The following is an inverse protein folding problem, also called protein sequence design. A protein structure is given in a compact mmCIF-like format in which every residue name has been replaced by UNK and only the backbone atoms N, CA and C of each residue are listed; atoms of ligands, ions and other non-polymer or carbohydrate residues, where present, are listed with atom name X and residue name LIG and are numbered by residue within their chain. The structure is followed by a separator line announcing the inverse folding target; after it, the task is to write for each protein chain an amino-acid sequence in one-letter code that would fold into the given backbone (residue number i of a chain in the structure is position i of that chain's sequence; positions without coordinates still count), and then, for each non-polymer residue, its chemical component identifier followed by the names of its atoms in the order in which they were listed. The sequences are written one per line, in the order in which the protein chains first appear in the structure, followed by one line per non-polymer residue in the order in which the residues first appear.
data_IF_063338740027
#
_entry.id   IF_063338740027
#
_cell.length_a   1.000
_cell.length_b   1.000
_cell.length_c   1.000
_cell.angle_alpha   90.00
_cell.angle_beta   90.00
_cell.angle_gamma   90.00
#
_symmetry.space_group_name_H-M   'P 1'
#
loop_
_entity.id
_entity.type
_entity.pdbx_description
1 polymer ?
#
# COMPACT_ATOMS: atom_id res chain seq x y z
N UNK A 1 -5.07 -26.54 22.70
CA UNK A 1 -4.93 -26.02 21.65
C UNK A 1 -5.04 -24.20 21.46
N UNK A 2 -3.68 -23.89 22.25
CA UNK A 2 -3.64 -22.42 22.20
C UNK A 2 -3.07 -21.67 21.27
N UNK A 3 -4.44 -20.78 20.86
CA UNK A 3 -4.29 -20.38 19.55
C UNK A 3 -3.38 -18.93 19.71
N UNK A 4 -2.63 -18.53 19.09
CA UNK A 4 -1.64 -17.59 19.02
C UNK A 4 -1.94 -16.25 19.01
N UNK A 5 -2.55 -15.24 20.47
CA UNK A 5 -3.32 -14.63 20.78
C UNK A 5 -2.59 -13.35 20.34
N UNK A 6 -1.33 -13.13 20.04
CA UNK A 6 -0.05 -12.33 19.87
C UNK A 6 -0.34 -11.50 18.83
N UNK A 7 -0.57 -11.93 17.63
CA UNK A 7 -0.88 -11.26 16.42
C UNK A 7 -2.32 -11.16 15.90
N UNK A 8 -3.16 -10.48 16.16
CA UNK A 8 -3.87 -10.20 15.26
C UNK A 8 -3.84 -8.97 14.25
N UNK A 9 -3.51 -9.67 13.35
CA UNK A 9 -3.84 -9.10 11.53
C UNK A 9 -5.00 -9.08 11.06
N UNK A 10 -5.76 -8.28 10.64
CA UNK A 10 -7.07 -8.30 9.83
C UNK A 10 -6.45 -9.05 8.76
N UNK A 11 -7.37 -9.96 8.04
CA UNK A 11 -7.44 -10.65 7.13
C UNK A 11 -7.09 -9.54 5.80
N UNK A 12 -5.67 -9.63 4.87
CA UNK A 12 -6.46 -8.76 3.22
C UNK A 12 -7.48 -9.12 2.73
N UNK A 13 -7.83 -8.12 2.52
CA UNK A 13 -9.36 -7.75 1.85
C UNK A 13 -9.18 -7.26 0.05
N UNK A 14 -7.77 -7.14 0.11
CA UNK A 14 -7.22 -6.23 -0.76
C UNK A 14 -7.17 -4.90 -1.04
N UNK A 15 -7.53 -4.02 0.69
CA UNK A 15 -6.93 -2.76 0.61
C UNK A 15 -5.75 -2.48 1.32
N UNK A 16 -5.11 -1.45 1.42
CA UNK A 16 -3.91 -0.93 1.98
C UNK A 16 -2.55 -2.12 2.14
N UNK A 17 -2.32 -2.70 0.42
CA UNK A 17 -1.49 -3.71 0.27
C UNK A 17 -0.08 -2.88 1.59
N UNK A 18 0.59 -1.97 1.53
CA UNK A 18 1.92 -1.78 1.61
C UNK A 18 1.57 -1.68 3.57
N UNK A 19 0.71 -1.03 3.87
CA UNK A 19 0.27 -1.58 5.43
C UNK A 19 0.38 -2.85 5.84
N UNK A 20 -0.92 -3.58 4.79
CA UNK A 20 -0.31 -5.10 5.43
C UNK A 20 0.36 -5.65 5.01
N UNK A 21 1.70 -5.41 4.05
CA UNK A 21 2.80 -6.21 3.43
C UNK A 21 3.73 -5.93 4.56
N UNK A 22 3.76 -4.48 4.90
CA UNK A 22 4.78 -4.41 6.65
C UNK A 22 4.80 -5.04 7.71
N UNK A 23 3.04 -5.48 7.86
CA UNK A 23 2.33 -6.58 9.29
C UNK A 23 2.81 -8.16 8.84
N UNK A 24 2.83 -8.45 7.56
CA UNK A 24 3.02 -9.83 7.71
C UNK A 24 4.91 -9.96 7.65
N UNK A 25 5.45 -8.59 6.97
CA UNK A 25 7.16 -9.40 6.85
C UNK A 25 7.41 -8.91 8.88
N UNK A 26 6.88 -8.32 9.33
CA UNK A 26 6.98 -8.40 11.27
C UNK A 26 6.40 -9.83 11.48
N UNK A 27 5.43 -10.18 11.54
CA UNK A 27 5.03 -11.24 12.02
C UNK A 27 6.04 -12.69 11.65
N UNK A 28 6.28 -13.06 10.00
CA UNK A 28 7.37 -13.97 9.72
C UNK A 28 8.46 -13.78 10.05
N UNK A 29 9.08 -12.33 10.20
CA UNK A 29 10.93 -12.50 10.78
C UNK A 29 10.47 -12.45 12.33
N UNK A 30 9.13 -12.42 13.03
CA UNK A 30 9.04 -12.22 14.98
C UNK A 30 9.07 -13.86 14.87
N UNK A 31 8.72 -14.69 13.85
CA UNK A 31 8.69 -16.03 13.80
C UNK A 31 9.19 -17.40 13.17
N UNK A 32 10.60 -16.44 13.03
CA UNK A 32 11.84 -17.13 11.92
C UNK A 32 11.65 -17.97 10.83
N UNK A 33 10.77 -17.01 9.91
CA UNK A 33 9.97 -17.88 8.88
C UNK A 33 10.40 -16.77 7.59
N UNK A 34 10.73 -15.31 7.91
CA UNK A 34 10.98 -14.68 7.08
C UNK A 34 11.90 -15.08 5.67
N UNK A 35 12.44 -15.95 5.81
CA UNK A 35 13.11 -16.89 4.49
C UNK A 35 12.29 -17.81 3.56
N UNK A 36 10.84 -18.18 3.72
CA UNK A 36 9.99 -18.44 3.34
C UNK A 36 9.20 -17.80 2.54
N UNK A 37 9.59 -16.01 2.19
CA UNK A 37 8.97 -15.30 1.84
C UNK A 37 9.60 -14.87 0.35
N UNK A 38 10.74 -15.14 0.63
CA UNK A 38 11.92 -14.82 -0.43
C UNK A 38 12.67 -16.12 -1.11
N UNK A 39 12.29 -17.46 -0.31
CA UNK A 39 12.84 -18.82 -1.32
C UNK A 39 12.08 -19.89 -0.63
N UNK A 40 11.77 -20.99 -1.73
CA UNK A 40 11.25 -22.29 -1.51
C UNK A 40 12.45 -22.95 -0.74
N UNK A 41 11.52 -24.28 0.32
CA UNK A 41 12.09 -24.61 1.23
C UNK A 41 13.42 -26.03 0.39
N UNK A 42 13.79 -26.26 0.67
CA UNK A 42 14.94 -27.60 0.58
C UNK A 42 14.39 -28.79 0.88
N UNK A 43 14.13 -29.26 -0.87
CA UNK A 43 12.89 -30.52 -0.04
C UNK A 43 13.49 -31.59 0.76
N UNK A 44 14.76 -31.89 0.48
CA UNK A 44 16.03 -33.25 1.71
C UNK A 44 16.10 -32.28 2.78
N UNK A 45 15.85 -31.34 3.06
CA UNK A 45 15.62 -31.00 4.55
C UNK A 45 14.43 -30.88 5.43
N UNK A 46 14.35 -31.95 5.90
CA UNK A 46 13.10 -31.69 6.91
C UNK A 46 12.41 -31.20 7.89
N UNK A 47 13.72 -29.86 8.18
CA UNK A 47 13.48 -28.56 9.39
C UNK A 47 13.06 -28.04 8.77
N UNK A 48 13.10 -27.57 7.33
CA UNK A 48 13.08 -26.41 6.39
C UNK A 48 11.76 -26.77 5.78
N UNK A 49 11.46 -28.01 5.25
CA UNK A 49 9.75 -28.32 4.84
C UNK A 49 9.15 -28.14 5.95
N UNK A 50 9.40 -28.50 7.08
CA UNK A 50 8.36 -28.20 8.21
C UNK A 50 8.11 -27.04 8.64
N UNK A 51 9.16 -26.08 8.51
CA UNK A 51 9.24 -24.66 8.72
C UNK A 51 8.10 -24.04 7.61
N UNK A 52 8.35 -24.13 6.35
CA UNK A 52 7.66 -23.68 5.40
C UNK A 52 6.26 -24.36 5.44
N UNK A 53 5.73 -25.23 5.88
CA UNK A 53 4.58 -26.02 6.10
C UNK A 53 3.45 -24.73 6.57
N UNK A 54 4.69 -24.66 7.72
CA UNK A 54 4.11 -23.80 9.45
C UNK A 54 4.02 -21.81 8.49
N UNK A 55 4.99 -21.40 8.13
CA UNK A 55 5.13 -20.51 7.01
C UNK A 55 3.73 -20.45 5.88
N UNK A 56 3.59 -21.37 5.28
CA UNK A 56 2.29 -21.62 4.74
C UNK A 56 0.82 -21.50 5.36
N UNK A 57 1.11 -21.97 6.22
CA UNK A 57 -0.32 -21.86 7.26
C UNK A 57 -0.61 -20.30 7.66
N UNK A 58 0.68 -20.21 8.53
CA UNK A 58 0.36 -18.37 8.76
C UNK A 58 -0.58 -17.34 7.75
N UNK A 59 0.41 -17.77 6.79
CA UNK A 59 0.12 -16.70 5.48
C UNK A 59 -1.24 -17.04 5.36
N UNK A 60 -2.20 -18.28 4.87
CA UNK A 60 -3.79 -18.13 4.91
C UNK A 60 -4.18 -18.17 5.66
N UNK A 61 -3.98 -17.68 7.44
CA UNK A 61 -4.73 -16.90 8.07
C UNK A 61 -4.98 -15.47 8.08
N UNK A 62 -3.86 -15.07 7.41
CA UNK A 62 -3.97 -13.20 6.84
C UNK A 62 -4.60 -12.82 5.70
N UNK A 63 -5.01 -13.79 4.77
CA UNK A 63 -6.19 -13.63 3.67
C UNK A 63 -7.59 -13.78 4.03
N UNK A 64 -7.71 -12.85 3.47
CA UNK A 64 -9.11 -13.14 3.41
C UNK A 64 -9.95 -14.32 2.32
N UNK A 65 -11.36 -14.92 2.41
CA UNK A 65 -11.44 -15.99 2.14
C UNK A 65 -11.76 -16.07 0.28
N UNK A 66 -12.05 -14.60 -0.50
CA UNK A 66 -12.04 -14.17 -1.55
C UNK A 66 -10.80 -13.78 -2.34
N UNK A 67 -9.51 -13.32 -1.41
CA UNK A 67 -8.23 -13.71 -1.95
C UNK A 67 -8.06 -15.11 -1.92
N UNK A 68 -8.12 -16.09 -1.22
CA UNK A 68 -7.66 -17.28 -0.91
C UNK A 68 -8.19 -18.46 -2.04
N UNK A 69 -9.36 -17.67 -2.67
CA UNK A 69 -9.85 -18.25 -3.93
C UNK A 69 -9.28 -18.14 -4.80
N UNK A 70 -8.53 -16.99 -5.16
CA UNK A 70 -7.57 -16.14 -6.49
C UNK A 70 -6.30 -17.59 -6.41
N UNK A 71 -5.94 -18.01 -4.94
CA UNK A 71 -4.43 -18.90 -5.16
C UNK A 71 -4.33 -20.54 -5.08
N UNK A 72 -5.67 -20.85 -5.15
CA UNK A 72 -5.41 -22.07 -5.05
C UNK A 72 -4.67 -22.86 -5.96
N UNK A 73 -3.74 -22.78 -6.77
CA UNK A 73 -2.41 -23.23 -7.23
C UNK A 73 -1.44 -23.24 -6.25
N UNK A 74 -1.62 -22.06 -5.94
CA UNK A 74 -0.02 -22.00 -4.91
C UNK A 74 -0.40 -22.64 -3.61
N UNK A 75 0.79 -23.85 -3.18
CA UNK A 75 1.18 -24.77 -2.47
C UNK A 75 1.53 -24.17 -0.94
N UNK A 76 2.55 -23.16 -1.25
CA UNK A 76 4.12 -22.53 -0.50
C UNK A 76 3.87 -21.33 -0.64
N UNK A 77 4.12 -21.25 0.99
CA UNK A 77 4.34 -19.44 1.52
C UNK A 77 4.80 -18.88 0.46
N UNK A 78 6.03 -19.24 -0.12
CA UNK A 78 6.64 -18.47 -1.30
C UNK A 78 6.35 -18.20 -2.70
N UNK A 79 5.62 -18.81 -2.92
CA UNK A 79 4.73 -18.95 -4.09
C UNK A 79 3.28 -17.77 -3.96
N UNK A 80 2.55 -18.46 -2.95
CA UNK A 80 1.68 -17.00 -1.74
C UNK A 80 2.18 -15.90 -2.36
N UNK A 81 3.55 -15.36 -1.84
CA UNK A 81 3.56 -14.53 -1.88
C UNK A 81 4.67 -13.58 -2.60
N UNK A 82 4.86 -14.58 -3.30
CA UNK A 82 5.09 -14.33 -5.07
C UNK A 82 3.88 -13.56 -5.61
N UNK A 83 3.32 -14.16 -5.87
CA UNK A 83 1.72 -13.74 -6.63
C UNK A 83 1.06 -12.67 -6.09
N UNK A 84 1.46 -12.50 -4.63
CA UNK A 84 0.86 -11.18 -4.15
C UNK A 84 1.46 -9.88 -4.42
N UNK A 85 2.77 -10.43 -3.78
CA UNK A 85 4.09 -9.47 -4.76
C UNK A 85 3.66 -8.49 -6.00
N UNK A 86 3.51 -9.58 -6.72
CA UNK A 86 3.00 -9.00 -8.56
C UNK A 86 2.30 -8.73 -8.64
N UNK A 87 1.11 -9.14 -8.04
CA UNK A 87 -0.15 -8.56 -8.16
C UNK A 87 -0.64 -7.23 -7.75
N UNK A 88 -0.49 -6.98 -6.49
CA UNK A 88 -0.87 -5.65 -5.64
C UNK A 88 0.12 -4.52 -5.61
N UNK A 89 1.65 -4.66 -5.60
CA UNK A 89 2.44 -3.72 -6.13
C UNK A 89 2.11 -3.03 -7.76
N UNK A 90 2.07 -4.28 -8.81
CA UNK A 90 1.68 -3.65 -10.01
C UNK A 90 0.03 -2.90 -9.61
N UNK A 91 -0.60 -3.03 -8.77
CA UNK A 91 -2.09 -2.38 -8.59
C UNK A 91 -2.05 -1.11 -8.19
N UNK A 92 -1.09 -1.09 -7.19
CA UNK A 92 -0.25 0.14 -6.23
C UNK A 92 0.43 1.52 -7.50
N UNK A 93 1.29 0.80 -8.19
CA UNK A 93 1.98 1.58 -9.18
C UNK A 93 0.85 2.00 -10.09
N UNK A 94 -0.40 1.41 -10.72
CA UNK A 94 -1.30 1.55 -11.47
C UNK A 94 -2.28 2.52 -10.94
N UNK A 95 -2.49 2.30 -9.57
CA UNK A 95 -3.41 2.99 -8.73
C UNK A 95 -2.55 4.99 -8.10
N UNK A 96 -1.12 4.92 -8.28
CA UNK A 96 -0.25 5.95 -8.39
C UNK A 96 -0.40 6.85 -9.33
N UNK A 97 -0.23 5.88 -10.66
CA UNK A 97 -0.48 7.12 -12.12
C UNK A 97 -1.50 7.58 -12.32
N UNK A 98 -2.88 6.98 -12.37
CA UNK A 98 -3.88 7.55 -11.49
C UNK A 98 -4.25 8.76 -11.29
N UNK A 99 -4.14 8.66 -9.69
CA UNK A 99 -4.02 9.69 -8.83
C UNK A 99 -3.12 10.68 -8.88
N UNK A 100 -1.86 10.61 -9.43
CA UNK A 100 -1.34 11.49 -9.60
C UNK A 100 -1.89 12.67 -11.52
N UNK A 101 -2.06 11.61 -12.28
CA UNK A 101 -2.77 12.16 -13.14
C UNK A 101 -4.15 13.41 -12.81
N UNK A 102 -5.07 12.63 -12.31
CA UNK A 102 -6.26 13.32 -10.84
C UNK A 102 -5.59 14.88 -10.38
N UNK A 103 -4.27 14.27 -9.78
CA UNK A 103 -3.92 15.31 -8.76
C UNK A 103 -3.26 16.47 -10.02
N UNK A 104 -2.63 16.46 -11.09
CA UNK A 104 -2.45 17.16 -11.80
C UNK A 104 -3.66 17.95 -12.94
N UNK A 105 -4.71 17.15 -13.22
CA UNK A 105 -5.88 17.86 -13.48
C UNK A 105 -6.62 18.33 -12.97
N UNK A 106 -6.79 18.03 -11.62
CA UNK A 106 -8.26 18.67 -10.44
C UNK A 106 -7.91 20.41 -10.74
N UNK A 107 -9.04 20.53 -10.93
CA UNK A 107 -8.96 22.26 -10.79
C UNK A 107 -10.05 23.02 -9.97
N UNK A 108 -10.03 23.63 -9.04
CA UNK A 108 -11.05 24.30 -8.16
C UNK A 108 -12.02 25.15 -8.85
N UNK A 109 -13.27 24.96 -8.96
CA UNK A 109 -14.33 25.23 -9.72
C UNK A 109 -14.74 26.31 -9.06
N UNK A 110 -15.89 27.14 -9.12
CA UNK A 110 -16.42 28.09 -8.95
C UNK A 110 -17.54 27.82 -7.63
N UNK A 111 -17.79 26.34 -8.27
CA UNK A 111 -19.52 25.95 -7.35
C UNK A 111 -18.36 25.58 -5.75
N UNK A 112 -17.33 25.03 -6.19
CA UNK A 112 -16.60 25.09 -4.86
C UNK A 112 -16.27 25.60 -4.04
N UNK A 113 -16.28 25.65 -2.59
CA UNK A 113 -15.18 26.16 -1.67
C UNK A 113 -14.07 25.77 -1.78
N UNK A 114 -13.10 26.78 -1.39
CA UNK A 114 -11.79 26.36 -1.18
C UNK A 114 -11.52 25.64 -0.36
N UNK A 115 -11.99 25.40 1.32
CA UNK A 115 -11.82 24.15 1.92
C UNK A 115 -12.27 22.48 1.35
N UNK A 116 -13.55 22.35 0.52
CA UNK A 116 -13.37 21.49 0.11
C UNK A 116 -12.50 20.97 -1.35
N UNK A 117 -12.13 22.15 -2.08
CA UNK A 117 -10.98 22.02 -3.37
C UNK A 117 -9.84 21.20 -2.02
N UNK A 118 -9.02 21.95 -1.50
CA UNK A 118 -7.99 21.58 -0.52
C UNK A 118 -8.51 20.45 0.23
N UNK A 119 -9.39 19.80 0.83
CA UNK A 119 -10.33 18.40 1.03
C UNK A 119 -9.55 17.51 0.17
N UNK A 120 -10.04 17.60 -1.12
CA UNK A 120 -10.22 16.08 -2.07
C UNK A 120 -8.84 16.24 -2.23
N UNK A 121 -7.73 17.64 -2.56
CA UNK A 121 -6.25 17.35 -3.50
C UNK A 121 -5.77 16.40 -1.78
N UNK A 122 -5.85 17.00 -0.59
CA UNK A 122 -5.24 15.67 0.26
C UNK A 122 -5.58 14.59 0.44
N UNK A 123 -6.95 14.40 0.55
CA UNK A 123 -7.87 13.23 0.08
C UNK A 123 -6.16 12.30 -1.52
N UNK A 124 -6.69 13.27 -1.85
CA UNK A 124 -5.50 12.55 -3.33
C UNK A 124 -4.01 12.13 -2.55
N UNK A 125 -3.73 13.27 -1.69
CA UNK A 125 -2.19 13.10 -1.24
C UNK A 125 -2.40 11.78 -0.54
N UNK A 126 -3.23 11.59 0.31
CA UNK A 126 -3.49 10.61 1.58
C UNK A 126 -3.38 9.18 0.34
N UNK A 127 -4.02 9.26 -0.53
CA UNK A 127 -4.68 8.13 -1.38
C UNK A 127 -2.91 7.34 -1.96
N UNK A 128 -2.12 8.24 -2.45
CA UNK A 128 -0.92 8.17 -3.04
C UNK A 128 0.48 7.82 -1.56
N UNK A 129 0.05 8.42 -0.64
CA UNK A 129 0.72 8.02 0.73
C UNK A 129 0.03 6.53 0.50
N UNK A 130 -0.82 5.88 1.14
CA UNK A 130 -1.05 4.71 1.30
C UNK A 130 -0.74 3.87 0.40
N UNK A 131 -0.79 4.38 -0.94
CA UNK A 131 -0.44 3.48 -2.01
C UNK A 131 1.17 3.20 -1.93
N UNK A 132 1.99 3.92 -1.25
CA UNK A 132 3.09 3.64 -1.28
C UNK A 132 4.28 4.71 -1.52
N UNK A 133 3.29 5.69 -2.34
CA UNK A 133 3.85 6.99 -2.90
C UNK A 133 4.60 7.75 -1.55
N UNK A 134 5.93 8.00 -1.72
CA UNK A 134 6.67 9.33 -1.07
C UNK A 134 6.06 10.54 -1.54
N UNK A 135 5.38 11.22 -0.95
CA UNK A 135 4.81 12.27 -1.30
C UNK A 135 5.01 13.70 -0.16
N UNK A 136 6.06 14.62 -0.44
CA UNK A 136 6.78 15.23 0.77
C UNK A 136 5.32 16.89 0.83
N UNK A 137 5.56 17.25 1.81
CA UNK A 137 4.19 18.44 2.13
C UNK A 137 4.50 19.54 1.41
N UNK A 138 5.80 19.87 0.83
CA UNK A 138 5.88 20.99 -0.66
C UNK A 138 5.53 20.28 -1.61
N UNK A 139 5.77 18.71 -2.04
CA UNK A 139 4.65 18.39 -3.36
C UNK A 139 3.27 18.26 -2.79
N UNK A 140 2.51 18.51 -1.75
CA UNK A 140 1.42 18.44 -1.83
C UNK A 140 1.07 19.96 -1.81
N UNK A 141 1.81 21.33 -1.59
CA UNK A 141 1.87 22.36 -1.80
C UNK A 141 1.60 22.76 -3.60
N UNK A 142 2.66 21.96 -4.00
CA UNK A 142 2.51 22.40 -5.71
C UNK A 142 1.46 21.87 -6.18
N UNK A 143 0.85 20.66 -5.80
CA UNK A 143 -0.57 20.45 -6.33
C UNK A 143 -1.75 21.24 -6.16
N UNK A 144 -1.75 21.81 -5.31
CA UNK A 144 -2.84 23.27 -4.68
C UNK A 144 -2.74 23.85 -5.22
N UNK A 145 -1.34 24.64 -5.24
CA UNK A 145 -1.04 25.87 -6.32
C UNK A 145 -1.36 25.39 -7.87
N UNK A 146 -0.85 24.83 -8.06
CA UNK A 146 -1.30 23.89 -9.61
C UNK A 146 -2.42 23.83 -9.63
N UNK A 147 -3.43 23.63 -8.89
CA UNK A 147 -5.29 23.41 -9.24
C UNK A 147 -5.92 24.65 -9.39
N UNK A 148 -5.12 25.91 -8.22
CA UNK A 148 -5.80 26.84 -8.31
C UNK A 148 -5.83 28.08 -9.52
N UNK A 149 -7.31 28.44 -10.11
CA UNK A 149 -7.99 28.87 -11.54
C UNK A 149 -7.05 30.32 -11.16
N UNK A 150 -6.92 30.93 -12.42
CA UNK A 150 -6.31 32.33 -12.68
C UNK A 150 -6.55 33.62 -11.12
N UNK A 151 -7.63 33.32 -10.96
CA UNK A 151 -8.22 34.40 -10.26
C UNK A 151 -7.23 34.19 -8.80
N UNK A 152 -6.77 33.28 -8.54
CA UNK A 152 -5.64 33.11 -7.11
C UNK A 152 -3.97 33.12 -7.91
N UNK A 153 -3.93 34.18 -8.83
CA UNK A 153 -2.44 34.01 -9.38
C UNK A 153 -1.44 34.72 -8.70
N UNK A 154 -1.93 36.46 -7.85
CA UNK A 154 -1.62 36.94 -6.79
C UNK A 154 -1.09 36.29 -5.78
N UNK A 155 -1.90 35.19 -4.80
CA UNK A 155 -1.43 34.64 -4.40
C UNK A 155 -0.66 33.16 -4.34
N UNK A 156 -0.72 32.71 -5.70
CA UNK A 156 0.79 31.55 -5.73
C UNK A 156 1.78 32.45 -6.05
N UNK A 157 1.98 33.83 -6.57
CA UNK A 157 3.19 34.27 -6.62
C UNK A 157 3.40 34.96 -5.68
N UNK A 158 2.88 34.98 -4.29
CA UNK A 158 3.04 35.88 -2.96
C UNK A 158 3.73 34.23 -2.13
N UNK A 159 3.20 33.37 -2.18
CA UNK A 159 3.52 31.85 -1.77
C UNK A 159 4.69 31.67 -2.30
N UNK A 160 4.80 31.42 -3.13
CA UNK A 160 6.69 31.00 -4.46
C UNK A 160 7.39 32.26 -3.79
N UNK A 161 7.39 33.42 -3.99
CA UNK A 161 8.43 34.39 -3.40
C UNK A 161 8.53 34.66 -1.66
N UNK A 162 8.05 33.43 -1.43
CA UNK A 162 8.44 34.15 0.49
C UNK A 162 9.91 33.43 0.57
N UNK A 163 10.70 33.91 1.40
CA UNK A 163 12.01 33.79 2.07
C UNK A 163 11.48 32.65 2.60
N UNK A 164 12.31 32.04 2.91
CA UNK A 164 12.84 30.62 4.21
C UNK A 164 13.11 31.02 5.07
#
# INVERSE_FOLDING_TARGET
MALNREYTVTPFDGANFSVWNRRVKAIFAAKELDEFLEKEADATNDTEVSKSKKAYAILLTLLDDKILSSLQKEDTAFKIWKAFISTYEAKGAVNQILTRKRLATVRKSKETSMRQHMDEILKLVSDLRVSGAEVSDIDSIVYILMSLPKEYESVKVALENQPN
#
